data_IF_379344013817
#
_entry.id   IF_379344013817
#
_cell.length_a   1.000
_cell.length_b   1.000
_cell.length_c   1.000
_cell.angle_alpha   90.00
_cell.angle_beta   90.00
_cell.angle_gamma   90.00
#
_symmetry.space_group_name_H-M   'P 1'
#
loop_
_entity.id
_entity.type
_entity.pdbx_description
1 polymer ?
#
# COMPACT_ATOMS: atom_id res chain seq x y z
N UNK A 1 -3.62 -2.16 -17.58
CA UNK A 1 -2.99 -2.98 -17.51
C UNK A 1 -3.24 -3.89 -16.51
N UNK A 2 -3.09 -4.95 -16.49
CA UNK A 2 -3.96 -6.52 -15.84
C UNK A 2 -2.84 -6.21 -14.36
N UNK A 3 -3.86 -6.87 -13.02
CA UNK A 3 -2.62 -6.30 -11.80
C UNK A 3 -1.18 -7.80 -12.18
N UNK A 4 -1.48 -9.00 -12.99
CA UNK A 4 -0.68 -9.67 -13.18
C UNK A 4 0.43 -9.10 -13.84
N UNK A 5 0.63 -8.13 -14.63
CA UNK A 5 1.50 -7.37 -15.40
C UNK A 5 1.97 -6.41 -14.87
N UNK A 6 1.35 -5.65 -13.88
CA UNK A 6 1.66 -4.98 -12.82
C UNK A 6 3.01 -5.84 -11.93
N UNK A 7 2.37 -6.40 -11.24
CA UNK A 7 3.04 -7.56 -10.32
C UNK A 7 4.28 -8.10 -11.12
N UNK A 8 4.13 -8.24 -12.19
CA UNK A 8 5.74 -9.00 -13.00
C UNK A 8 6.12 -7.62 -13.23
N UNK A 9 6.06 -6.65 -13.58
CA UNK A 9 6.81 -5.10 -13.48
C UNK A 9 7.61 -5.47 -12.58
N UNK A 10 7.09 -5.37 -10.90
CA UNK A 10 7.74 -4.97 -9.89
C UNK A 10 8.49 -6.25 -9.72
N UNK A 11 8.09 -7.54 -10.45
CA UNK A 11 9.12 -8.12 -9.68
C UNK A 11 10.64 -8.33 -10.90
N UNK A 12 10.23 -7.08 -12.03
CA UNK A 12 11.32 -7.34 -12.93
C UNK A 12 12.22 -6.64 -12.11
N UNK A 13 11.98 -5.71 -11.68
CA UNK A 13 12.10 -4.26 -10.52
C UNK A 13 13.14 -4.96 -9.82
N UNK A 14 12.59 -5.61 -8.70
CA UNK A 14 13.64 -6.54 -7.72
C UNK A 14 14.46 -7.38 -8.49
N UNK A 15 14.18 -7.84 -9.25
CA UNK A 15 15.61 -8.83 -9.87
C UNK A 15 16.46 -8.27 -10.50
N UNK A 16 16.21 -7.07 -11.36
CA UNK A 16 17.25 -6.15 -11.66
C UNK A 16 18.08 -5.24 -10.89
N UNK A 17 17.54 -5.33 -9.88
CA UNK A 17 18.34 -4.08 -8.61
C UNK A 17 18.74 -5.02 -7.56
N UNK A 18 18.28 -6.95 -7.90
CA UNK A 18 18.98 -7.55 -6.70
C UNK A 18 18.63 -7.04 -5.52
N UNK A 19 17.33 -6.71 -5.23
CA UNK A 19 17.18 -6.78 -4.22
C UNK A 19 16.79 -7.36 -2.76
N UNK A 20 16.66 -8.64 -3.13
CA UNK A 20 16.72 -10.17 -2.13
C UNK A 20 18.42 -10.06 -1.67
N UNK A 21 19.27 -10.20 -2.24
CA UNK A 21 21.06 -10.45 -2.37
C UNK A 21 21.00 -8.57 -1.28
N UNK A 22 20.75 -8.05 -1.72
CA UNK A 22 21.37 -6.55 -1.09
C UNK A 22 20.36 -6.00 0.11
N UNK A 23 19.29 -6.62 0.55
CA UNK A 23 18.68 -6.29 1.50
C UNK A 23 17.21 -5.64 1.89
N UNK A 24 17.15 -5.29 -0.05
CA UNK A 24 16.24 -4.74 -0.08
C UNK A 24 14.63 -4.99 0.13
N UNK A 25 14.37 -6.44 0.40
CA UNK A 25 13.65 -7.25 0.83
C UNK A 25 13.10 -7.23 2.13
N UNK A 26 13.93 -6.85 3.02
CA UNK A 26 14.10 -6.87 4.58
C UNK A 26 12.87 -6.43 4.66
N UNK A 27 12.05 -6.73 5.32
CA UNK A 27 10.48 -6.29 5.80
C UNK A 27 10.60 -5.15 7.00
N UNK A 28 11.75 -4.84 7.77
CA UNK A 28 12.02 -3.79 8.33
C UNK A 28 12.30 -2.62 7.72
N UNK A 29 13.30 -2.80 6.51
CA UNK A 29 13.74 -2.03 6.08
C UNK A 29 12.74 -1.52 4.57
N UNK A 30 11.84 -1.94 4.34
CA UNK A 30 10.68 -2.56 3.51
C UNK A 30 9.39 -1.50 4.14
N UNK A 31 9.24 -1.44 5.49
CA UNK A 31 7.96 -0.39 6.83
C UNK A 31 9.34 0.98 6.67
N UNK A 32 9.84 0.83 6.44
CA UNK A 32 10.80 2.03 6.91
C UNK A 32 10.08 2.63 5.33
N UNK A 33 11.11 2.56 4.09
CA UNK A 33 10.78 2.96 2.70
C UNK A 33 9.10 3.46 2.61
N UNK A 34 8.28 2.56 3.00
CA UNK A 34 6.94 2.94 2.83
C UNK A 34 6.21 3.97 3.62
N UNK A 35 6.97 4.42 4.80
CA UNK A 35 6.76 5.27 5.63
C UNK A 35 7.29 6.74 4.79
N UNK A 36 8.86 6.30 4.25
CA UNK A 36 9.10 7.40 3.85
C UNK A 36 8.11 8.19 2.67
N UNK A 37 7.53 7.29 1.78
CA UNK A 37 6.69 7.40 0.51
C UNK A 37 5.57 8.14 1.50
N UNK A 38 4.85 7.60 2.27
CA UNK A 38 3.74 8.31 3.06
C UNK A 38 4.04 9.75 3.55
N UNK A 39 5.56 10.14 3.99
CA UNK A 39 5.47 10.91 4.41
C UNK A 39 5.37 12.16 3.23
N UNK A 40 5.88 11.85 1.96
CA UNK A 40 5.92 12.39 0.66
C UNK A 40 4.89 12.83 -0.11
N UNK A 41 3.70 11.93 0.46
CA UNK A 41 2.30 11.80 0.22
C UNK A 41 2.12 12.74 0.88
N UNK A 42 1.93 13.19 2.11
CA UNK A 42 1.79 13.77 3.10
C UNK A 42 2.69 15.40 2.92
N UNK A 43 3.47 15.36 2.58
CA UNK A 43 4.07 16.82 1.93
C UNK A 43 3.29 17.32 0.88
N UNK A 44 2.86 16.33 0.07
CA UNK A 44 2.15 17.10 -1.52
C UNK A 44 0.78 17.92 -0.88
N UNK A 45 0.40 17.45 -0.21
CA UNK A 45 -0.85 18.06 0.59
C UNK A 45 -0.50 19.35 1.34
N UNK A 46 0.23 19.01 1.80
CA UNK A 46 0.92 20.24 3.04
C UNK A 46 1.08 21.43 2.26
N UNK A 47 1.87 21.01 1.45
CA UNK A 47 3.00 22.02 0.25
C UNK A 47 1.98 22.66 -0.59
N UNK A 48 0.46 22.10 -0.75
CA UNK A 48 -0.28 22.33 -2.03
C UNK A 48 0.40 21.99 -3.22
N UNK A 49 0.68 20.73 -3.25
CA UNK A 49 1.75 20.37 -4.97
C UNK A 49 0.51 19.34 -5.86
N UNK A 50 1.13 19.60 -7.02
CA UNK A 50 -0.12 19.15 -7.94
C UNK A 50 -0.55 17.54 -7.62
N UNK A 51 -1.86 17.71 -8.01
CA UNK A 51 -2.59 16.01 -8.53
C UNK A 51 -1.28 15.40 -9.05
N UNK A 52 -0.61 15.88 -10.02
CA UNK A 52 0.42 15.30 -11.04
C UNK A 52 1.20 14.91 -10.14
N UNK A 53 1.82 15.73 -9.11
CA UNK A 53 3.40 15.30 -8.09
C UNK A 53 2.40 14.08 -7.14
N UNK A 54 1.32 14.37 -6.88
CA UNK A 54 0.88 13.24 -5.46
C UNK A 54 0.36 11.61 -6.22
N UNK A 55 0.19 11.61 -7.26
CA UNK A 55 0.19 10.53 -8.08
C UNK A 55 1.20 9.81 -8.23
N UNK A 56 2.32 10.53 -8.65
CA UNK A 56 3.62 9.94 -8.59
C UNK A 56 4.21 9.04 -7.08
N UNK A 57 4.14 10.15 -6.16
CA UNK A 57 4.26 9.39 -4.77
C UNK A 57 2.96 8.35 -4.03
N UNK A 58 1.88 8.37 -4.71
CA UNK A 58 1.08 7.09 -4.42
C UNK A 58 1.63 5.83 -5.04
N UNK A 59 2.16 5.98 -6.38
CA UNK A 59 2.44 5.18 -7.41
C UNK A 59 3.90 4.39 -6.60
N UNK A 60 4.70 5.23 -6.18
CA UNK A 60 5.56 5.18 -5.25
C UNK A 60 5.33 4.12 -4.26
N UNK A 61 4.45 4.44 -3.32
CA UNK A 61 3.88 3.75 -2.26
C UNK A 61 3.37 2.13 -2.82
N UNK A 62 2.62 1.96 -4.01
CA UNK A 62 1.84 1.29 -4.24
C UNK A 62 2.91 0.12 -5.15
N UNK A 63 4.05 0.96 -5.17
CA UNK A 63 4.97 -0.60 -5.90
C UNK A 63 5.36 -0.98 -4.60
N UNK A 64 5.98 -0.47 -3.78
CA UNK A 64 6.32 -0.86 -2.38
C UNK A 64 5.48 -1.79 -2.23
N UNK A 65 4.27 -1.33 -1.40
CA UNK A 65 3.09 -2.74 -1.48
C UNK A 65 2.98 -3.83 -2.34
N UNK A 66 3.00 -3.74 -3.52
CA UNK A 66 3.32 -4.76 -4.16
C UNK A 66 4.41 -5.86 -3.73
N UNK A 67 5.62 -5.14 -3.92
CA UNK A 67 6.84 -5.53 -3.75
C UNK A 67 7.15 -6.17 -2.66
N UNK A 68 6.10 -6.25 -1.51
CA UNK A 68 6.31 -6.25 0.06
C UNK A 68 5.56 -7.55 0.22
N UNK A 69 4.35 -7.80 -1.15
CA UNK A 69 3.80 -9.48 -0.84
C UNK A 69 5.04 -9.98 -1.79
N UNK A 70 5.98 -9.75 -2.75
CA UNK A 70 7.12 -10.58 -3.12
C UNK A 70 8.15 -10.82 -2.20
N UNK A 71 8.63 -9.68 -1.12
CA UNK A 71 9.74 -9.96 -0.68
C UNK A 71 9.43 -11.01 0.18
N UNK A 72 7.74 -10.99 0.81
CA UNK A 72 7.48 -11.71 2.54
C UNK A 72 6.52 -12.83 1.47
N UNK A 73 6.16 -13.15 0.29
CA UNK A 73 5.97 -14.37 -0.70
C UNK A 73 4.34 -14.76 -0.05
N UNK A 74 3.42 -13.80 0.18
CA UNK A 74 2.10 -13.82 -0.16
C UNK A 74 1.56 -13.07 -1.16
N UNK A 75 0.27 -13.91 -1.58
CA UNK A 75 -0.36 -13.52 -2.94
C UNK A 75 -1.27 -12.20 -2.16
N UNK A 76 -0.34 -10.93 -2.56
CA UNK A 76 -1.25 -9.28 -1.89
C UNK A 76 -2.66 -9.45 -2.71
N UNK A 77 -3.36 -9.75 -4.11
CA UNK A 77 -4.66 -9.92 -4.92
C UNK A 77 -5.56 -11.08 -3.79
N UNK A 78 -4.73 -12.08 -3.54
CA UNK A 78 -6.15 -13.05 -2.89
C UNK A 78 -6.54 -12.29 -1.56
N UNK A 79 -5.45 -11.23 -0.93
CA UNK A 79 -5.44 -10.63 0.41
C UNK A 79 -6.38 -9.77 0.16
N UNK A 80 -6.70 -8.98 -0.99
CA UNK A 80 -6.94 -7.82 -1.51
C UNK A 80 -8.55 -8.57 -1.51
N UNK A 81 -8.93 -9.03 -2.22
CA UNK A 81 -10.43 -9.32 -2.74
C UNK A 81 -10.88 -10.28 -1.66
N UNK A 82 -10.09 -11.15 -0.23
CA UNK A 82 -10.94 -11.37 0.99
C UNK A 82 -10.87 -10.09 2.00
N UNK A 83 -9.79 -9.32 2.10
CA UNK A 83 -10.60 -8.08 2.70
C UNK A 83 -11.65 -7.43 1.74
N UNK A 84 -11.10 -7.24 0.92
CA UNK A 84 -12.53 -6.33 0.41
C UNK A 84 -14.17 -7.03 0.53
N UNK A 85 -14.25 -8.49 0.47
CA UNK A 85 -15.49 -9.21 0.94
C UNK A 85 -15.92 -8.91 2.37
N UNK A 86 -14.76 -9.11 3.20
CA UNK A 86 -15.27 -8.44 4.37
C UNK A 86 -15.96 -6.62 5.12
N UNK A 87 -15.28 -6.08 4.03
CA UNK A 87 -15.17 -4.61 4.15
C UNK A 87 -16.63 -4.29 3.46
N UNK A 88 -16.94 -4.83 2.76
CA UNK A 88 -18.97 -4.37 2.24
C UNK A 88 -19.46 -5.22 3.24
N UNK A 89 -19.37 -5.79 4.79
CA UNK A 89 -20.32 -6.75 5.12
C UNK A 89 -20.24 -5.70 6.36
N UNK A 90 -19.22 -4.88 6.79
CA UNK A 90 -18.54 -4.06 7.92
C UNK A 90 -19.83 -2.77 7.82
N UNK A 91 -19.81 -2.43 9.04
CA UNK A 91 -21.07 -1.30 8.92
C UNK A 91 -20.14 -0.47 8.95
N UNK A 92 -20.71 0.99 8.51
CA UNK A 92 -20.47 2.43 8.67
C UNK A 92 -21.11 3.43 9.27
N UNK A 93 -20.55 4.00 10.08
CA UNK A 93 -20.91 5.35 11.24
C UNK A 93 -20.26 6.72 10.71
N UNK A 94 -21.14 8.08 10.98
CA UNK A 94 -20.12 8.80 11.62
C UNK A 94 -19.69 9.09 12.92
N UNK A 95 -18.44 9.22 12.62
CA UNK A 95 -17.28 9.51 14.20
C UNK A 95 -16.65 10.87 13.99
N UNK A 96 -17.06 11.53 14.91
CA UNK A 96 -16.13 12.93 14.79
C UNK A 96 -16.24 13.75 13.73
N UNK A 97 -17.03 13.74 12.86
CA UNK A 97 -17.74 14.46 11.48
C UNK A 97 -16.92 13.73 10.43
N UNK A 98 -16.75 11.98 10.60
CA UNK A 98 -16.02 11.51 9.31
C UNK A 98 -16.75 9.87 9.23
N UNK A 99 -16.93 9.51 8.12
CA UNK A 99 -17.51 7.99 8.15
C UNK A 99 -16.09 7.15 8.42
N UNK A 100 -16.87 6.00 8.88
CA UNK A 100 -15.53 4.79 9.77
C UNK A 100 -16.40 3.69 9.37
N UNK A 101 -15.69 2.97 8.40
CA UNK A 101 -16.27 1.80 8.38
C UNK A 101 -15.46 0.32 9.13
N UNK A 102 -16.34 -0.48 10.29
CA UNK A 102 -15.17 -1.36 11.23
C UNK A 102 -16.41 -1.88 11.88
N UNK A 103 -15.63 -3.10 12.60
CA UNK A 103 -16.74 -3.98 13.42
C UNK A 103 -16.97 -3.08 14.48
N UNK A 104 -17.90 -2.21 15.05
CA UNK A 104 -17.83 -1.72 15.54
C UNK A 104 -18.90 -2.63 16.93
N UNK A 105 -18.38 -2.55 18.40
CA UNK A 105 -18.98 -3.09 19.53
C UNK A 105 -19.13 -2.41 20.12
N UNK A 106 -20.49 -2.25 20.54
CA UNK A 106 -20.88 -1.23 21.46
C UNK A 106 -20.46 -1.01 22.93
N UNK A 107 -19.95 -2.21 23.53
CA UNK A 107 -18.96 -2.23 24.33
C UNK A 107 -17.67 -1.65 24.50
N UNK A 108 -17.56 -1.14 23.66
CA UNK A 108 -16.00 -0.18 23.88
C UNK A 108 -16.38 0.90 23.56
#
# INVERSE_FOLDING_TARGET
DSWSAMLDAVRAFHEKHRFRETGGEELTYRIALMAEELGEISSCVTKGKSTGALAEEVADLLILIMGTGIAAQFDLNDAFWKKMRQLMQRESRIVDGRIRVSEFRDME
#
